data_IF_759803549155
#
_entry.id   IF_759803549155
#
_cell.length_a   1.000
_cell.length_b   1.000
_cell.length_c   1.000
_cell.angle_alpha   90.00
_cell.angle_beta   90.00
_cell.angle_gamma   90.00
#
_symmetry.space_group_name_H-M   'P 1'
#
loop_
_entity.id
_entity.type
_entity.pdbx_description
1 polymer ?
#
# COMPACT_ATOMS: atom_id res chain seq x y z
N UNK A 1 2.47 27.83 -3.40
CA UNK A 1 1.54 27.31 -4.55
C UNK A 1 -0.16 26.68 -3.68
N UNK A 2 -0.47 25.53 -2.78
CA UNK A 2 -1.84 26.11 -2.42
C UNK A 2 -2.50 26.65 -1.88
N UNK A 3 -1.85 27.84 -1.57
CA UNK A 3 -2.34 29.12 -0.82
C UNK A 3 -2.68 30.07 -1.42
N UNK A 4 -2.36 30.05 -3.20
CA UNK A 4 -2.31 31.01 -4.54
C UNK A 4 -3.19 30.43 -5.42
N UNK A 5 -4.08 29.13 -5.11
CA UNK A 5 -4.84 29.14 -6.03
C UNK A 5 -6.34 28.47 -5.25
N UNK A 6 -7.42 29.23 -5.71
CA UNK A 6 -8.57 29.23 -5.05
C UNK A 6 -9.07 27.62 -5.27
N UNK A 7 -8.75 26.70 -6.13
CA UNK A 7 -8.95 25.03 -6.17
C UNK A 7 -8.51 24.64 -5.12
N UNK A 8 -8.50 23.57 -4.54
CA UNK A 8 -8.01 22.62 -3.48
C UNK A 8 -7.02 21.64 -4.13
N UNK A 9 -5.88 21.54 -3.56
CA UNK A 9 -4.37 20.84 -4.08
C UNK A 9 -4.68 19.14 -3.47
N UNK A 10 -4.45 18.23 -4.23
CA UNK A 10 -3.94 17.01 -3.83
C UNK A 10 -2.57 16.67 -4.20
N UNK A 11 -1.72 16.13 -2.62
CA UNK A 11 -0.21 16.01 -3.01
C UNK A 11 -0.03 14.13 -2.93
N UNK A 12 1.25 14.12 -3.28
CA UNK A 12 1.59 12.94 -3.34
C UNK A 12 3.22 12.83 -3.36
N UNK A 13 4.14 13.10 -2.18
CA UNK A 13 5.23 13.43 -1.86
C UNK A 13 5.67 14.83 -1.67
N UNK A 14 4.43 15.91 -1.46
CA UNK A 14 4.63 17.33 -1.70
C UNK A 14 4.95 17.60 -0.40
N UNK A 15 5.03 16.96 0.86
CA UNK A 15 5.01 17.54 2.24
C UNK A 15 3.10 17.88 2.47
N UNK A 16 2.99 18.48 3.86
CA UNK A 16 2.03 18.76 4.39
C UNK A 16 0.84 19.40 4.02
N UNK A 17 1.33 20.43 3.34
CA UNK A 17 1.19 22.18 2.91
C UNK A 17 0.02 21.84 1.39
N UNK A 18 -0.36 20.59 1.19
CA UNK A 18 -1.13 20.47 -0.17
C UNK A 18 -3.18 20.00 0.73
N UNK A 19 -3.57 20.82 0.52
CA UNK A 19 -5.34 20.93 0.88
C UNK A 19 -5.51 18.94 1.21
N UNK A 20 -5.19 17.99 0.30
CA UNK A 20 -5.30 16.68 0.48
C UNK A 20 -4.45 16.04 -0.13
N UNK A 21 -4.30 14.18 0.53
CA UNK A 21 -3.04 14.00 0.09
C UNK A 21 -3.43 12.39 -0.43
N UNK A 22 -2.47 12.19 -1.63
CA UNK A 22 -2.86 10.88 -2.27
C UNK A 22 -2.04 9.95 -2.11
N UNK A 23 -1.82 8.68 -2.25
CA UNK A 23 -0.78 7.37 -2.27
C UNK A 23 -1.31 6.70 -2.98
N UNK A 24 -0.04 5.58 -3.79
CA UNK A 24 -0.53 4.15 -4.41
C UNK A 24 -1.00 3.60 -3.71
N UNK A 25 -2.35 3.02 -3.87
CA UNK A 25 -2.43 1.82 -3.26
C UNK A 25 -1.83 0.69 -2.69
N UNK A 26 -0.71 0.30 -3.72
CA UNK A 26 -0.15 -0.79 -3.36
C UNK A 26 1.14 -0.13 -2.68
N UNK A 27 1.21 1.05 -2.85
CA UNK A 27 2.74 1.35 -1.82
C UNK A 27 1.98 1.30 -0.20
N UNK A 28 0.95 1.92 -0.17
CA UNK A 28 0.04 1.91 1.19
C UNK A 28 0.00 0.72 1.75
N UNK A 29 -0.44 -0.38 0.83
CA UNK A 29 -0.83 -1.40 1.55
C UNK A 29 0.03 -2.38 1.42
N UNK A 30 1.48 -2.37 0.95
CA UNK A 30 2.82 -3.00 1.33
C UNK A 30 2.84 -3.99 0.31
N UNK A 31 2.25 -4.11 -0.74
CA UNK A 31 1.84 -4.78 -1.87
C UNK A 31 3.28 -4.93 -2.85
N UNK A 32 4.15 -3.41 -3.36
CA UNK A 32 4.95 -3.26 -3.84
C UNK A 32 6.32 -3.33 -3.34
N UNK A 33 7.34 -3.88 -4.27
CA UNK A 33 9.10 -4.36 -3.55
C UNK A 33 9.89 -3.82 -3.34
N UNK A 34 9.22 -2.16 -3.70
CA UNK A 34 10.30 -1.18 -3.66
C UNK A 34 9.14 0.33 -3.80
N UNK A 35 9.61 0.23 -2.34
CA UNK A 35 8.79 1.83 -1.87
C UNK A 35 9.29 3.18 -2.69
N UNK A 36 8.54 4.00 -2.88
CA UNK A 36 8.46 5.75 -3.16
C UNK A 36 9.71 6.46 -1.96
N UNK A 37 10.39 7.24 -1.62
CA UNK A 37 10.82 7.56 -0.72
C UNK A 37 10.14 8.26 0.54
N UNK A 38 8.74 8.86 -0.09
CA UNK A 38 7.78 9.91 0.59
C UNK A 38 6.57 8.99 1.04
N UNK A 39 6.99 7.03 0.49
CA UNK A 39 5.57 6.39 0.52
C UNK A 39 5.87 5.75 2.33
N UNK A 40 4.97 5.87 2.77
CA UNK A 40 4.70 4.75 4.02
C UNK A 40 3.47 3.83 3.81
N UNK A 41 4.58 2.55 4.23
CA UNK A 41 3.55 1.72 3.92
C UNK A 41 2.32 0.88 5.45
N UNK A 42 1.01 1.25 5.52
CA UNK A 42 0.48 0.99 6.81
C UNK A 42 0.00 -0.68 6.56
N UNK A 43 0.46 -1.47 5.99
CA UNK A 43 0.25 -2.97 6.41
C UNK A 43 1.11 -4.06 5.18
N UNK A 44 1.63 -4.91 5.62
CA UNK A 44 2.25 -5.88 5.15
C UNK A 44 1.90 -6.83 3.88
N UNK A 45 0.88 -6.31 3.24
CA UNK A 45 0.07 -7.30 2.44
C UNK A 45 1.01 -8.35 1.65
N UNK A 46 2.02 -8.36 1.14
CA UNK A 46 2.69 -9.30 0.78
C UNK A 46 2.95 -10.34 1.17
N UNK A 47 3.08 -9.84 2.49
CA UNK A 47 3.80 -10.85 3.45
C UNK A 47 2.78 -11.80 3.84
N UNK A 48 1.58 -11.00 4.27
CA UNK A 48 0.13 -12.05 4.33
C UNK A 48 -0.07 -12.99 3.57
N UNK A 49 -0.32 -12.29 2.20
CA UNK A 49 -0.80 -12.80 0.97
C UNK A 49 0.15 -14.46 1.25
N UNK A 50 1.69 -13.59 1.14
CA UNK A 50 2.32 -14.94 1.06
C UNK A 50 2.37 -16.37 2.02
N UNK A 51 1.97 -16.13 3.15
CA UNK A 51 1.63 -17.33 4.10
C UNK A 51 0.06 -17.73 3.61
N UNK A 52 -0.81 -16.73 3.54
CA UNK A 52 -1.69 -17.55 3.31
C UNK A 52 -1.86 -18.57 2.01
N UNK A 53 -1.56 -17.81 1.27
CA UNK A 53 -0.95 -18.90 -0.07
C UNK A 53 -0.34 -20.20 -0.06
N UNK A 54 0.87 -19.96 1.33
CA UNK A 54 1.75 -21.08 1.81
C UNK A 54 1.27 -22.14 2.31
N UNK A 55 -0.08 -21.27 3.34
CA UNK A 55 -0.82 -22.05 4.35
C UNK A 55 -1.70 -22.91 3.47
N UNK A 56 -2.33 -22.41 2.52
CA UNK A 56 -3.60 -22.98 1.79
C UNK A 56 -2.93 -24.27 0.82
N UNK A 57 -1.50 -23.79 0.31
CA UNK A 57 -0.73 -24.87 -0.36
C UNK A 57 -0.37 -25.99 0.19
N UNK A 58 -0.20 -26.20 1.67
CA UNK A 58 0.20 -26.93 2.44
C UNK A 58 -0.97 -27.96 2.96
N UNK A 59 -2.24 -27.47 3.08
CA UNK A 59 -3.28 -27.80 3.34
C UNK A 59 -4.12 -28.90 1.83
N UNK A 60 -3.94 -28.30 0.68
CA UNK A 60 -3.95 -29.23 -0.21
C UNK A 60 -2.67 -30.47 -0.53
N UNK A 61 -1.43 -30.75 -0.28
CA UNK A 61 -0.28 -31.29 -0.13
C UNK A 61 -0.81 -32.07 0.98
N UNK A 62 -1.59 -31.97 2.17
CA UNK A 62 -1.45 -32.87 3.22
C UNK A 62 -3.34 -33.77 2.86
N UNK A 63 -4.09 -33.14 2.19
CA UNK A 63 -5.35 -33.33 2.16
C UNK A 63 -6.07 -32.79 2.90
N UNK A 64 -5.82 -31.83 3.42
CA UNK A 64 -6.96 -31.08 4.95
C UNK A 64 -7.40 -30.09 3.86
N UNK A 65 -7.39 -29.98 2.63
CA UNK A 65 -7.84 -28.90 1.89
C UNK A 65 -8.17 -29.56 0.07
N UNK A 66 -9.59 -29.47 0.09
CA UNK A 66 -10.53 -29.55 0.58
C UNK A 66 -11.03 -30.57 1.58
#
# INVERSE_FOLDING_TARGET
MTEQLPIPTIGIGAGSHCDGQVLVTADLLGLSDRMPPFAKSYANLRQTITQAVQYFGTQVRDREFP
#
